data_IF_233178786993
#
_entry.id   IF_233178786993
#
_cell.length_a   1.000
_cell.length_b   1.000
_cell.length_c   1.000
_cell.angle_alpha   90.00
_cell.angle_beta   90.00
_cell.angle_gamma   90.00
#
_symmetry.space_group_name_H-M   'P 1'
#
loop_
_entity.id
_entity.type
_entity.pdbx_description
1 polymer ?
#
# COMPACT_ATOMS: atom_id res chain seq x y z
N UNK A 1 -15.29 14.73 -13.21
CA UNK A 1 -14.87 14.21 -14.19
C UNK A 1 -13.62 13.59 -13.58
N UNK A 2 -12.59 14.52 -13.61
CA UNK A 2 -11.27 14.19 -13.00
C UNK A 2 -10.95 13.58 -11.65
N UNK A 3 -11.91 13.70 -10.44
CA UNK A 3 -11.71 12.35 -9.32
C UNK A 3 -12.28 11.59 -9.56
N UNK A 4 -13.07 11.38 -10.68
CA UNK A 4 -14.28 9.66 -10.97
C UNK A 4 -12.43 9.07 -11.57
N UNK A 5 -12.08 9.56 -12.31
CA UNK A 5 -11.02 9.14 -13.22
C UNK A 5 -9.79 8.63 -12.76
N UNK A 6 -9.45 9.47 -11.91
CA UNK A 6 -8.06 9.16 -10.67
C UNK A 6 -8.23 8.34 -9.83
N UNK A 7 -9.75 8.40 -9.59
CA UNK A 7 -9.67 7.11 -7.90
C UNK A 7 -10.12 6.10 -8.66
N UNK A 8 -10.40 5.35 -10.00
CA UNK A 8 -10.68 4.53 -10.28
C UNK A 8 -9.59 4.22 -11.35
N UNK A 9 -8.54 4.75 -11.72
CA UNK A 9 -6.94 4.24 -11.65
C UNK A 9 -6.35 5.23 -11.55
N UNK A 10 -5.91 5.01 -9.74
CA UNK A 10 -4.80 5.97 -9.41
C UNK A 10 -3.00 5.88 -10.31
N UNK A 11 -3.19 4.79 -11.26
CA UNK A 11 -1.92 5.55 -11.97
C UNK A 11 -1.69 6.09 -13.15
N UNK A 12 -3.23 6.85 -13.30
CA UNK A 12 -3.27 7.74 -14.33
C UNK A 12 -2.44 9.02 -13.87
N UNK A 13 -1.34 9.73 -15.35
CA UNK A 13 -1.04 10.99 -14.80
C UNK A 13 -1.72 11.98 -15.11
N UNK A 14 -1.15 13.22 -14.63
CA UNK A 14 -1.61 14.26 -14.57
C UNK A 14 -1.70 14.79 -16.32
N UNK A 15 -0.53 14.10 -17.02
CA UNK A 15 -0.60 14.48 -18.74
C UNK A 15 -1.80 13.76 -19.30
N UNK A 16 -1.57 12.02 -18.85
CA UNK A 16 -3.01 11.60 -19.06
C UNK A 16 -4.49 12.29 -19.00
N UNK A 17 -4.55 13.05 -18.05
CA UNK A 17 -5.32 14.17 -18.04
C UNK A 17 -5.64 15.65 -18.22
N UNK A 18 -4.56 16.00 -19.39
CA UNK A 18 -4.71 16.75 -20.05
C UNK A 18 -5.00 16.65 -21.14
N UNK A 19 -4.62 15.24 -21.62
CA UNK A 19 -4.63 14.88 -23.23
C UNK A 19 -6.78 14.61 -22.95
N UNK A 20 -6.76 13.76 -21.92
CA UNK A 20 -8.22 12.99 -22.38
C UNK A 20 -9.39 14.28 -22.08
N UNK A 21 -8.97 15.64 -21.29
CA UNK A 21 -9.79 16.81 -21.34
C UNK A 21 -9.41 17.73 -22.47
N UNK A 22 -8.65 17.85 -22.72
CA UNK A 22 -7.84 18.48 -24.37
C UNK A 22 -9.05 17.51 -25.62
N UNK A 23 -9.14 16.54 -25.50
CA UNK A 23 -10.17 15.14 -26.22
C UNK A 23 -11.49 15.85 -26.13
N UNK A 24 -11.97 15.97 -24.98
CA UNK A 24 -13.39 16.54 -24.50
C UNK A 24 -13.48 17.66 -25.02
N UNK A 25 -12.32 19.13 -25.52
CA UNK A 25 -12.59 20.01 -25.63
C UNK A 25 -12.26 21.11 -24.98
N UNK A 26 -11.78 20.91 -23.75
CA UNK A 26 -11.63 21.49 -22.65
C UNK A 26 -10.10 21.45 -22.42
N UNK A 27 -9.54 22.76 -22.70
CA UNK A 27 -8.33 23.09 -22.26
C UNK A 27 -7.87 23.37 -21.15
N UNK A 28 -6.91 22.65 -20.11
CA UNK A 28 -6.56 22.88 -18.84
C UNK A 28 -4.98 22.73 -19.09
N UNK A 29 -4.40 23.60 -17.94
CA UNK A 29 -2.89 23.54 -17.60
C UNK A 29 -3.11 22.08 -16.64
N UNK A 30 -1.82 21.88 -16.70
CA UNK A 30 -1.12 20.69 -15.38
C UNK A 30 -1.27 21.11 -14.17
N UNK A 31 -1.36 22.79 -14.21
CA UNK A 31 -1.26 23.11 -12.27
C UNK A 31 -2.72 23.24 -12.53
N UNK A 32 -3.73 23.41 -13.36
CA UNK A 32 -5.27 23.47 -12.97
C UNK A 32 -5.85 22.20 -12.32
N UNK A 33 -5.05 20.93 -13.02
CA UNK A 33 -5.23 19.79 -12.62
C UNK A 33 -4.77 19.44 -11.03
N UNK A 34 -3.70 19.78 -11.08
CA UNK A 34 -2.84 19.84 -10.20
C UNK A 34 -3.45 20.67 -8.60
N UNK A 35 -3.92 21.58 -8.85
CA UNK A 35 -4.41 22.54 -7.80
C UNK A 35 -6.04 21.53 -7.81
N UNK A 36 -6.68 21.12 -8.44
CA UNK A 36 -7.91 20.40 -8.39
C UNK A 36 -8.02 19.23 -7.61
N UNK A 37 -6.92 18.45 -8.02
CA UNK A 37 -6.55 17.46 -7.17
C UNK A 37 -5.95 17.24 -5.68
N UNK A 38 -5.33 18.86 -5.42
CA UNK A 38 -4.90 18.84 -3.87
C UNK A 38 -6.30 19.45 -3.27
N UNK A 39 -7.41 20.00 -3.95
CA UNK A 39 -8.46 20.41 -3.15
C UNK A 39 -9.47 19.27 -2.81
N UNK A 40 -9.61 18.53 -3.76
CA UNK A 40 -9.83 17.27 -3.16
C UNK A 40 -9.21 16.25 -2.30
N UNK A 41 -8.11 16.58 -1.51
CA UNK A 41 -7.30 15.96 -0.60
C UNK A 41 -6.57 14.99 -1.68
N UNK A 42 -6.61 14.44 -2.74
CA UNK A 42 -5.99 13.57 -3.63
C UNK A 42 -4.19 14.02 -3.47
N UNK A 43 -3.49 13.03 -3.11
CA UNK A 43 -1.87 13.45 -3.05
C UNK A 43 -1.77 12.25 -3.62
N UNK A 44 -0.25 12.82 -4.47
CA UNK A 44 0.64 12.39 -5.72
C UNK A 44 1.14 11.30 -4.34
N UNK A 45 1.38 9.86 -5.27
CA UNK A 45 1.92 8.44 -4.75
C UNK A 45 2.71 8.11 -5.37
N UNK A 46 3.65 6.98 -4.83
CA UNK A 46 4.62 6.57 -5.52
C UNK A 46 4.53 5.33 -5.56
N UNK A 47 4.42 4.30 -6.49
CA UNK A 47 4.12 3.05 -6.87
C UNK A 47 5.31 2.20 -5.80
N UNK A 48 4.52 1.36 -4.72
CA UNK A 48 5.28 0.69 -4.04
C UNK A 48 6.15 -0.53 -4.75
N UNK A 49 7.27 -0.88 -4.39
CA UNK A 49 8.08 -1.65 -4.99
C UNK A 49 7.13 -2.99 -4.42
N UNK A 50 6.55 -3.94 -4.36
CA UNK A 50 6.44 -5.01 -4.02
C UNK A 50 7.05 -6.66 -5.18
N UNK A 51 7.85 -7.23 -4.51
CA UNK A 51 8.04 -8.75 -4.95
C UNK A 51 6.50 -9.08 -5.81
N UNK A 52 7.20 -9.69 -7.05
CA UNK A 52 5.61 -10.22 -7.69
C UNK A 52 5.48 -11.56 -7.28
N UNK A 53 4.53 -11.75 -6.40
CA UNK A 53 4.31 -13.10 -6.08
C UNK A 53 3.34 -14.14 -6.76
N UNK A 54 3.94 -15.34 -6.92
CA UNK A 54 2.48 -16.24 -7.78
C UNK A 54 1.69 -16.63 -6.68
N UNK A 55 0.71 -16.82 -7.37
CA UNK A 55 -0.61 -17.36 -7.00
C UNK A 55 -0.21 -18.37 -6.08
N UNK A 56 0.21 -18.88 -6.02
CA UNK A 56 1.01 -20.40 -5.06
C UNK A 56 1.39 -19.80 -3.46
N UNK A 57 2.00 -18.65 -4.16
CA UNK A 57 3.10 -18.12 -2.77
C UNK A 57 1.76 -17.52 -1.98
N UNK A 58 1.19 -16.87 -2.95
CA UNK A 58 -0.02 -16.29 -1.91
C UNK A 58 -0.56 -16.94 -1.06
N UNK A 59 -1.00 -17.90 -1.56
CA UNK A 59 -1.94 -19.25 -0.96
C UNK A 59 -1.20 -19.61 0.36
N UNK A 60 -0.03 -20.03 -0.03
CA UNK A 60 0.81 -20.26 0.88
C UNK A 60 0.51 -19.37 2.09
N UNK A 61 0.88 -17.81 1.87
CA UNK A 61 1.46 -17.11 2.90
C UNK A 61 -0.14 -16.87 3.73
N UNK A 62 -0.87 -16.60 2.73
CA UNK A 62 -2.17 -17.23 3.60
C UNK A 62 -2.68 -17.99 4.21
N UNK A 63 -2.54 -19.07 3.99
CA UNK A 63 -2.52 -20.21 5.20
C UNK A 63 -2.25 -20.68 5.87
N UNK A 64 -0.75 -19.92 5.97
CA UNK A 64 0.34 -20.01 7.48
C UNK A 64 -0.40 -18.88 8.16
N UNK A 65 -0.68 -18.00 7.16
CA UNK A 65 -1.19 -16.46 8.44
C UNK A 65 -2.68 -16.60 9.17
N UNK A 66 -3.28 -17.82 8.77
CA UNK A 66 -4.90 -18.16 9.13
C UNK A 66 -4.32 -19.22 10.15
N UNK A 67 -3.13 -20.29 9.80
CA UNK A 67 -2.91 -21.43 10.71
C UNK A 67 -2.27 -21.17 12.28
N UNK A 68 -2.12 -19.60 11.91
CA UNK A 68 -0.99 -19.22 12.99
C UNK A 68 -1.42 -18.03 13.69
N UNK A 69 -2.92 -17.52 13.31
CA UNK A 69 -3.65 -16.41 13.82
C UNK A 69 -3.70 -16.42 15.22
N UNK A 70 -4.01 -17.69 15.71
CA UNK A 70 -4.33 -18.16 17.55
C UNK A 70 -2.99 -18.25 18.15
N UNK A 71 -2.02 -18.45 17.26
CA UNK A 71 -0.92 -19.11 18.28
C UNK A 71 -0.16 -17.92 19.31
N UNK A 72 0.08 -18.66 20.19
CA UNK A 72 0.46 -18.01 21.56
C UNK A 72 1.31 -17.38 21.44
N UNK A 73 1.74 -16.07 22.18
CA UNK A 73 2.65 -15.27 22.37
C UNK A 73 4.64 -15.62 21.79
N UNK A 74 4.20 -17.17 23.02
CA UNK A 74 5.49 -17.53 23.13
C UNK A 74 6.25 -18.48 21.61
N UNK A 75 5.33 -18.63 20.81
CA UNK A 75 5.72 -19.40 19.69
C UNK A 75 5.76 -18.22 18.71
N UNK A 76 6.35 -16.69 19.19
CA UNK A 76 6.21 -15.98 18.38
C UNK A 76 7.80 -15.46 18.96
N UNK A 77 8.22 -15.54 19.90
CA UNK A 77 9.46 -14.72 20.75
C UNK A 77 10.45 -15.64 19.90
N UNK A 78 10.84 -16.55 19.12
CA UNK A 78 12.06 -17.40 18.67
C UNK A 78 11.68 -17.11 16.98
N UNK A 79 11.01 -16.49 16.64
CA UNK A 79 10.44 -15.66 14.96
C UNK A 79 11.38 -14.61 15.35
N UNK A 80 10.60 -13.79 15.95
CA UNK A 80 11.37 -12.32 16.06
C UNK A 80 12.72 -12.48 16.85
N UNK A 81 12.90 -13.06 17.40
CA UNK A 81 14.50 -13.53 17.73
C UNK A 81 15.52 -13.52 16.86
N UNK A 82 14.90 -14.44 15.95
CA UNK A 82 15.70 -15.05 14.65
C UNK A 82 15.52 -13.42 13.63
N UNK A 83 14.35 -12.71 13.75
CA UNK A 83 14.30 -11.80 12.95
C UNK A 83 15.46 -10.41 13.45
N UNK A 84 15.65 -10.06 14.25
CA UNK A 84 16.92 -9.30 15.16
C UNK A 84 18.04 -10.26 14.48
N UNK A 85 18.66 -11.29 15.06
CA UNK A 85 19.53 -11.64 14.68
C UNK A 85 19.75 -11.83 13.43
N UNK A 86 18.56 -11.69 12.51
CA UNK A 86 19.42 -11.17 11.10
C UNK A 86 19.21 -10.08 10.29
N UNK A 87 19.06 -9.23 11.40
CA UNK A 87 19.28 -7.76 11.59
C UNK A 87 18.15 -6.99 10.97
N UNK A 88 16.80 -7.39 10.94
CA UNK A 88 15.77 -6.99 10.53
C UNK A 88 15.11 -6.33 11.82
N UNK A 89 14.40 -5.49 11.29
CA UNK A 89 13.96 -4.36 12.79
C UNK A 89 12.68 -4.58 12.93
N UNK A 90 12.07 -5.03 13.78
CA UNK A 90 10.68 -5.84 13.88
C UNK A 90 10.06 -4.38 14.08
N UNK A 91 8.58 -4.26 13.79
CA UNK A 91 8.06 -3.05 13.83
C UNK A 91 7.46 -2.65 15.51
N UNK A 92 7.28 -1.97 15.95
CA UNK A 92 6.93 -1.28 17.23
C UNK A 92 5.02 -1.89 17.96
N UNK A 93 4.64 -1.58 17.11
CA UNK A 93 3.03 -2.64 16.82
C UNK A 93 3.30 -4.38 17.31
N UNK A 94 4.39 -4.75 17.01
CA UNK A 94 4.39 -6.36 17.22
C UNK A 94 5.00 -6.55 18.28
N UNK A 95 6.13 -5.48 18.70
CA UNK A 95 7.06 -5.28 20.01
C UNK A 95 5.62 -5.44 21.07
N UNK A 96 4.97 -4.50 20.75
CA UNK A 96 3.85 -4.35 21.67
C UNK A 96 2.27 -4.92 21.94
N UNK A 97 1.99 -6.10 21.05
CA UNK A 97 1.32 -6.75 21.02
C UNK A 97 1.96 -8.26 21.76
N UNK A 98 3.05 -8.12 22.14
CA UNK A 98 3.98 -9.08 22.32
C UNK A 98 3.60 -8.81 24.08
N UNK A 99 5.01 -8.13 24.56
CA UNK A 99 4.70 -7.65 26.22
C UNK A 99 3.24 -7.84 26.89
N UNK A 100 2.32 -7.13 26.16
CA UNK A 100 0.72 -7.17 26.68
C UNK A 100 0.42 -7.82 27.39
N UNK A 101 0.68 -9.47 26.56
CA UNK A 101 -0.17 -10.88 26.78
C UNK A 101 -1.93 -10.73 27.10
N UNK A 102 -2.39 -10.57 26.26
CA UNK A 102 -3.71 -10.20 26.21
C UNK A 102 -4.02 -11.51 25.81
#
# INVERSE_FOLDING_TARGET
>A
MITRTVSKNPRTTRGDLVNDLQRAGTKVTKATISNTLRRQGLKSCSARRVPLLQPIHVQGHLKFAREHLDDPEEDWENVICSLILFGMQPTQALLQGIISGG
#
